data_IF_727892755898
#
_entry.id   IF_727892755898
#
_cell.length_a   1.000
_cell.length_b   1.000
_cell.length_c   1.000
_cell.angle_alpha   90.00
_cell.angle_beta   90.00
_cell.angle_gamma   90.00
#
_symmetry.space_group_name_H-M   'P 1'
#
loop_
_entity.id
_entity.type
_entity.pdbx_description
1 polymer ?
#
# COMPACT_ATOMS: atom_id res chain seq x y z
N UNK A 1 -0.69 5.92 -18.40
CA UNK A 1 -1.01 4.69 -18.43
C UNK A 1 0.21 3.32 -18.65
N UNK A 2 -0.36 2.98 -17.66
CA UNK A 2 1.19 1.93 -18.00
C UNK A 2 0.32 0.97 -19.27
N UNK A 3 1.10 0.24 -19.59
CA UNK A 3 1.10 -1.00 -20.91
C UNK A 3 1.35 -2.43 -19.71
N UNK A 4 0.86 -3.06 -20.37
CA UNK A 4 0.68 -4.78 -19.79
C UNK A 4 1.62 -5.65 -20.23
N UNK A 5 2.89 -5.61 -20.52
CA UNK A 5 3.56 -6.37 -20.85
C UNK A 5 4.55 -6.16 -20.14
N UNK A 6 5.89 -7.04 -20.39
CA UNK A 6 7.07 -7.36 -19.53
C UNK A 6 7.87 -6.17 -20.04
N UNK A 7 8.46 -5.59 -18.78
CA UNK A 7 9.22 -4.39 -18.16
C UNK A 7 9.56 -4.33 -17.40
N UNK A 8 10.77 -3.35 -16.80
CA UNK A 8 11.57 -3.16 -15.78
C UNK A 8 11.09 -1.88 -15.37
N UNK A 9 10.25 -1.70 -13.58
CA UNK A 9 9.95 -0.79 -13.72
C UNK A 9 10.33 0.07 -12.48
N UNK A 10 10.91 1.34 -12.59
CA UNK A 10 11.86 2.21 -11.55
C UNK A 10 11.08 2.30 -10.77
N UNK A 11 11.39 1.65 -9.61
CA UNK A 11 9.86 2.62 -8.04
C UNK A 11 10.22 3.63 -7.96
N UNK A 12 10.90 4.74 -8.37
CA UNK A 12 11.31 5.92 -7.85
C UNK A 12 10.47 6.98 -8.91
N UNK A 13 10.54 6.15 -10.45
CA UNK A 13 9.36 6.82 -11.45
C UNK A 13 7.91 6.67 -11.41
N UNK A 14 7.53 5.67 -10.54
CA UNK A 14 6.66 5.88 -10.07
C UNK A 14 5.87 6.92 -9.58
N UNK A 15 4.95 7.89 -9.65
CA UNK A 15 4.38 9.34 -9.05
C UNK A 15 3.89 8.62 -7.71
N UNK A 16 4.43 9.15 -6.47
CA UNK A 16 3.84 9.29 -5.20
C UNK A 16 2.43 9.81 -4.52
N UNK A 17 1.83 8.99 -4.46
CA UNK A 17 -0.09 8.97 -4.36
C UNK A 17 -0.12 9.50 -2.83
N UNK A 18 -0.31 10.42 -2.14
CA UNK A 18 -0.58 10.70 -0.74
C UNK A 18 -2.50 10.37 -0.59
N UNK A 19 -2.25 8.84 -0.25
CA UNK A 19 -3.84 8.59 0.22
C UNK A 19 -3.91 9.40 1.65
N UNK A 20 -3.13 9.08 2.72
CA UNK A 20 -3.32 9.71 3.87
C UNK A 20 -2.15 10.59 4.22
N UNK A 21 -2.61 11.38 5.41
CA UNK A 21 -1.19 12.49 5.52
C UNK A 21 -0.26 11.01 6.41
N UNK A 22 0.86 11.64 5.78
CA UNK A 22 2.39 10.42 6.26
C UNK A 22 1.75 9.30 5.22
N UNK A 23 1.19 8.71 4.72
CA UNK A 23 1.09 7.63 3.33
C UNK A 23 1.28 8.24 2.55
N UNK A 24 2.40 7.75 1.64
CA UNK A 24 2.59 7.78 0.54
C UNK A 24 2.68 6.16 -0.77
N UNK A 25 1.73 6.49 -1.71
CA UNK A 25 1.44 5.04 -2.01
C UNK A 25 2.20 5.52 -3.81
N UNK A 26 3.13 3.95 -4.47
CA UNK A 26 3.89 4.59 -5.63
C UNK A 26 3.06 3.02 -6.28
N UNK A 27 2.03 3.18 -6.88
CA UNK A 27 1.45 1.32 -7.25
C UNK A 27 2.21 1.48 -8.73
N UNK A 28 2.02 -0.17 -8.69
CA UNK A 28 2.26 -1.22 -10.13
C UNK A 28 1.14 -1.57 -10.31
N UNK A 29 0.32 -1.16 -11.70
CA UNK A 29 -1.11 -1.46 -11.59
C UNK A 29 -0.66 -3.11 -12.73
N UNK A 30 -1.68 -3.76 -12.87
CA UNK A 30 -1.47 -5.07 -13.27
C UNK A 30 -2.83 -5.36 -13.70
N UNK A 31 -3.05 -6.26 -14.66
CA UNK A 31 -4.65 -6.63 -15.22
C UNK A 31 -5.42 -7.05 -14.15
N UNK A 32 -4.93 -8.05 -12.94
CA UNK A 32 -5.76 -8.97 -11.67
C UNK A 32 -5.09 -8.39 -10.46
N UNK A 33 -4.18 -7.55 -10.28
CA UNK A 33 -3.78 -7.30 -9.30
C UNK A 33 -2.78 -5.76 -9.02
N UNK A 34 -2.90 -5.43 -7.79
CA UNK A 34 -1.83 -3.77 -8.07
C UNK A 34 -1.28 -4.36 -6.75
N UNK A 35 0.09 -4.01 -6.72
CA UNK A 35 1.43 -4.14 -6.08
C UNK A 35 1.45 -2.49 -6.09
N UNK A 36 2.15 -2.35 -4.83
CA UNK A 36 2.16 -1.13 -4.02
C UNK A 36 3.09 -0.89 -3.12
N UNK A 37 4.39 0.28 -3.36
CA UNK A 37 5.49 0.41 -2.62
C UNK A 37 4.65 1.59 -1.74
N UNK A 38 4.82 1.15 -0.43
CA UNK A 38 4.14 1.88 1.06
C UNK A 38 5.21 2.55 1.70
N UNK A 39 4.77 3.81 1.81
CA UNK A 39 5.64 4.53 3.18
C UNK A 39 5.08 5.39 3.69
N UNK A 40 4.99 4.97 4.87
CA UNK A 40 4.20 5.62 6.15
C UNK A 40 5.47 6.60 6.85
N UNK A 41 5.65 7.70 7.08
CA UNK A 41 6.32 8.39 7.88
C UNK A 41 6.12 8.08 9.69
N UNK A 42 7.47 8.36 10.16
CA UNK A 42 7.64 8.21 11.83
C UNK A 42 5.91 8.91 12.43
N UNK A 43 5.54 8.60 12.99
CA UNK A 43 4.14 8.83 13.96
C UNK A 43 3.02 9.25 13.04
N UNK A 44 2.88 8.19 12.39
CA UNK A 44 1.36 8.49 11.15
C UNK A 44 0.08 7.20 11.46
N UNK A 45 -0.31 7.67 11.03
CA UNK A 45 -1.72 6.25 11.27
C UNK A 45 -2.64 6.58 9.81
N UNK A 46 -2.58 5.27 9.31
CA UNK A 46 -3.32 4.69 8.00
C UNK A 46 -4.55 4.48 8.56
N UNK A 47 -5.63 5.24 8.95
CA UNK A 47 -7.38 4.79 10.02
C UNK A 47 -8.12 3.84 9.44
N UNK A 48 -8.42 2.73 10.27
CA UNK A 48 -9.38 1.78 10.04
C UNK A 48 -10.31 1.76 8.76
N UNK A 49 -9.93 1.23 8.12
CA UNK A 49 -11.00 0.90 6.78
C UNK A 49 -11.48 -0.65 6.44
N UNK A 50 -12.16 -0.68 5.62
CA UNK A 50 -12.47 -2.05 5.40
C UNK A 50 -12.32 -1.93 3.50
N UNK A 51 -11.32 -3.14 3.18
CA UNK A 51 -10.83 -3.13 1.53
C UNK A 51 -11.91 -4.19 1.08
N UNK A 52 -12.23 -4.00 -0.25
CA UNK A 52 -12.92 -5.23 -1.36
C UNK A 52 -11.67 -5.64 -1.34
N UNK A 53 -10.64 -6.25 -1.62
CA UNK A 53 -9.71 -7.14 -1.73
C UNK A 53 -8.89 -7.64 -0.88
N UNK A 54 -8.37 -8.95 -1.45
CA UNK A 54 -7.31 -9.74 -0.25
C UNK A 54 -6.00 -8.71 -0.48
N UNK A 55 -5.15 -8.58 0.47
CA UNK A 55 -4.27 -8.10 0.53
C UNK A 55 -3.26 -8.92 1.59
N UNK A 56 -2.08 -8.61 0.95
CA UNK A 56 -0.94 -8.96 1.57
C UNK A 56 0.18 -7.84 1.64
N UNK A 57 0.21 -7.89 3.24
CA UNK A 57 1.81 -6.90 2.96
C UNK A 57 3.03 -7.21 3.90
N UNK A 58 3.79 -6.45 2.89
CA UNK A 58 5.48 -6.92 3.67
C UNK A 58 5.96 -6.14 3.79
N UNK A 59 6.69 -6.32 4.81
CA UNK A 59 7.10 -5.26 5.73
C UNK A 59 8.88 -5.35 5.41
N UNK A 60 9.56 -4.21 4.31
CA UNK A 60 10.55 -3.96 3.90
C UNK A 60 11.64 -3.38 4.62
N UNK A 61 10.78 -2.42 5.37
CA UNK A 61 11.91 -1.46 6.48
C UNK A 61 11.02 -1.02 7.57
N UNK A 62 11.84 -0.69 8.60
CA UNK A 62 10.88 0.29 9.93
C UNK A 62 10.12 -1.03 10.51
N UNK A 63 8.76 -0.32 10.80
CA UNK A 63 8.01 -1.03 11.91
C UNK A 63 6.63 -0.36 12.04
N UNK A 64 5.57 -1.16 11.90
CA UNK A 64 4.41 -0.87 12.42
C UNK A 64 3.33 -1.57 13.36
N UNK A 65 2.54 -0.94 13.25
CA UNK A 65 1.26 -1.98 14.08
C UNK A 65 0.45 -1.84 13.72
N UNK A 66 -0.37 -3.10 13.36
CA UNK A 66 -1.55 -3.30 12.29
C UNK A 66 -2.96 -3.59 12.86
N UNK A 67 -3.90 -3.04 13.23
CA UNK A 67 -5.14 -3.54 13.55
C UNK A 67 -6.27 -4.08 12.24
N UNK A 68 -6.44 -5.49 12.73
CA UNK A 68 -6.87 -6.41 11.90
C UNK A 68 -8.32 -6.75 13.06
N UNK A 69 -9.31 -6.62 12.67
CA UNK A 69 -10.76 -7.07 12.67
C UNK A 69 -10.69 -6.47 15.11
N UNK A 70 -9.70 -6.02 15.23
CA UNK A 70 -9.82 -5.69 16.51
C UNK A 70 -8.65 -6.08 17.11
N UNK A 71 -8.05 -6.47 16.73
CA UNK A 71 -6.76 -7.54 17.19
C UNK A 71 -5.45 -6.62 16.59
N UNK A 72 -4.55 -6.17 17.59
CA UNK A 72 -3.04 -5.95 17.08
C UNK A 72 -1.94 -6.82 16.85
N UNK A 73 -1.28 -6.37 15.88
CA UNK A 73 -0.24 -7.19 15.32
C UNK A 73 1.29 -6.29 15.08
N UNK A 74 1.95 -6.52 15.48
CA UNK A 74 3.28 -6.08 14.94
C UNK A 74 4.30 -6.23 14.29
N UNK A 75 4.41 -5.65 13.70
CA UNK A 75 4.89 -6.15 12.29
C UNK A 75 6.35 -5.30 11.89
N UNK A 76 7.32 -6.20 12.15
CA UNK A 76 8.87 -5.45 11.87
C UNK A 76 9.56 -6.12 10.26
N UNK A 77 10.60 -5.87 10.41
CA UNK A 77 11.63 -6.01 8.77
C UNK A 77 11.10 -7.67 8.73
N UNK A 78 10.87 -7.99 7.55
CA UNK A 78 10.73 -9.42 7.14
C UNK A 78 9.32 -10.23 7.54
N UNK A 79 8.07 -9.66 7.86
CA UNK A 79 7.33 -9.90 8.63
C UNK A 79 6.42 -9.67 7.25
N UNK A 80 5.45 -10.50 7.30
CA UNK A 80 3.96 -10.25 5.94
C UNK A 80 2.84 -10.69 7.01
N UNK A 81 1.38 -9.99 6.29
CA UNK A 81 0.24 -10.09 7.13
C UNK A 81 -0.91 -10.00 5.92
N UNK A 82 -1.52 -11.17 6.09
CA UNK A 82 -2.60 -11.40 5.56
C UNK A 82 -3.84 -10.89 6.09
N UNK A 83 -4.19 -10.05 4.95
CA UNK A 83 -5.33 -9.37 5.46
C UNK A 83 -6.57 -10.08 4.38
N UNK A 84 -7.74 -10.62 4.66
CA UNK A 84 -8.27 -11.01 4.30
C UNK A 84 -9.52 -9.92 3.03
N UNK A 85 -10.19 -10.00 2.51
CA UNK A 85 -11.64 -9.15 1.64
C UNK A 85 -12.33 -8.93 3.02
N UNK A 86 -12.77 -8.11 2.98
CA UNK A 86 -13.70 -7.50 4.24
C UNK A 86 -13.30 -6.89 5.27
N UNK A 87 -11.89 -7.41 5.80
CA UNK A 87 -11.52 -6.90 7.26
C UNK A 87 -11.55 -5.77 7.21
N UNK A 88 -12.04 -5.24 8.86
CA UNK A 88 -10.94 -4.04 8.56
C UNK A 88 -9.53 -4.17 9.41
N UNK A 89 -9.33 -2.91 8.73
CA UNK A 89 -7.66 -2.96 9.34
C UNK A 89 -7.29 -0.88 9.24
N UNK A 90 -6.13 -0.63 9.48
CA UNK A 90 -5.38 0.01 10.04
C UNK A 90 -3.75 -0.16 10.67
N UNK A 91 -3.25 1.13 10.38
CA UNK A 91 -1.62 1.08 10.56
C UNK A 91 -1.23 2.27 11.36
N UNK A 92 -0.45 2.00 12.86
CA UNK A 92 0.23 3.53 13.52
C UNK A 92 1.64 3.32 13.26
N UNK A 93 2.72 3.72 12.25
CA UNK A 93 3.78 3.77 13.21
C UNK A 93 3.90 4.77 14.17
N UNK A 94 6.06 4.66 14.63
CA UNK A 94 6.48 5.45 16.19
C UNK A 94 7.80 5.88 15.07
N UNK A 95 8.18 5.77 16.36
CA UNK A 95 9.67 6.18 16.26
C UNK A 95 10.16 6.44 14.40
N UNK A 96 10.34 5.34 14.55
CA UNK A 96 10.69 4.64 12.71
C UNK A 96 9.59 4.91 12.15
N UNK A 97 9.39 5.01 10.78
CA UNK A 97 8.54 4.57 9.87
C UNK A 97 8.64 3.52 9.06
N UNK A 98 8.17 3.49 8.35
CA UNK A 98 7.90 1.92 7.38
C UNK A 98 7.38 1.65 6.06
N UNK A 99 8.94 1.28 5.64
CA UNK A 99 8.58 0.74 3.99
C UNK A 99 7.46 -0.52 3.97
N UNK A 100 7.01 -0.62 2.84
CA UNK A 100 6.52 -2.10 3.10
C UNK A 100 5.84 -2.13 1.41
N UNK A 101 5.58 -3.51 0.67
CA UNK A 101 4.88 -3.55 -0.35
C UNK A 101 3.60 -4.48 -0.03
N UNK A 102 2.41 -3.87 -0.87
CA UNK A 102 1.19 -4.22 -0.87
C UNK A 102 0.70 -5.28 -1.61
N UNK A 103 0.45 -6.22 -1.55
CA UNK A 103 0.11 -6.80 -3.30
C UNK A 103 -1.59 -6.90 -2.42
N UNK A 104 -2.69 -6.78 -3.11
CA UNK A 104 -4.30 -6.66 -3.54
C UNK A 104 -4.58 -6.95 -4.71
N UNK A 105 -5.56 -7.99 -4.67
CA UNK A 105 -6.37 -9.09 -5.40
C UNK A 105 -7.65 -9.07 -5.38
N UNK A 106 -8.44 -8.72 -6.44
CA UNK A 106 -8.04 -7.93 -7.45
C UNK A 106 -7.64 -6.41 -7.22
N UNK A 107 -7.01 -5.80 -8.33
CA UNK A 107 -6.80 -4.33 -8.50
C UNK A 107 -7.33 -3.16 -7.65
N UNK A 108 -6.70 -2.37 -7.22
CA UNK A 108 -7.58 -1.49 -6.66
C UNK A 108 -7.50 -0.68 -7.99
N UNK A 109 -8.63 -0.15 -8.03
CA UNK A 109 -8.91 0.68 -9.19
C UNK A 109 -9.04 2.06 -8.72
N UNK A 110 -9.19 2.66 -7.91
CA UNK A 110 -8.76 3.90 -7.17
C UNK A 110 -7.64 4.07 -7.36
N UNK A 111 -6.82 3.40 -6.79
CA UNK A 111 -5.12 4.15 -7.54
C UNK A 111 -5.28 3.64 -8.51
N UNK A 112 -5.32 3.19 -9.85
CA UNK A 112 -5.21 3.52 -11.17
C UNK A 112 -6.17 4.35 -11.61
N UNK A 113 -6.96 4.60 -11.24
CA UNK A 113 -7.79 6.15 -11.74
C UNK A 113 -6.99 7.22 -11.47
N UNK A 114 -6.58 7.45 -9.86
CA UNK A 114 -5.12 8.49 -9.59
C UNK A 114 -4.36 8.72 -10.11
N UNK A 115 -3.89 7.64 -10.48
CA UNK A 115 -2.32 7.43 -10.76
C UNK A 115 -3.02 8.03 -12.44
N UNK A 116 -3.80 7.58 -13.36
CA UNK A 116 -4.15 8.25 -14.67
C UNK A 116 -4.45 9.50 -14.44
N UNK A 117 -5.40 10.11 -13.61
CA UNK A 117 -5.52 11.38 -13.52
C UNK A 117 -3.99 12.44 -13.05
N UNK A 118 -3.00 12.02 -13.08
CA UNK A 118 -2.11 12.32 -12.56
C UNK A 118 -1.49 12.72 -13.87
N UNK A 119 -1.21 11.09 -14.69
CA UNK A 119 -0.59 11.41 -15.98
C UNK A 119 -1.11 12.34 -17.17
N UNK A 120 -2.96 12.36 -16.86
CA UNK A 120 -4.07 13.36 -18.17
C UNK A 120 -3.04 14.74 -17.75
N UNK A 121 -2.67 15.00 -16.58
CA UNK A 121 -2.48 16.19 -16.26
C UNK A 121 -0.85 16.92 -16.89
N UNK A 122 -0.69 16.29 -17.54
CA UNK A 122 0.82 16.22 -18.04
C UNK A 122 1.13 16.72 -19.18
#
# INVERSE_FOLDING_TARGET
MQEHREQVIQQADIPALQVHPGTHVRPVIMPNATVSFVKLVPYSEMPRHIQEQDELVVIVQGARDDALDGKLFRLEEGDSLYIPKGAEHGSITYSTGCSAIEFCAPGRTELAERLESLIDQE
#
